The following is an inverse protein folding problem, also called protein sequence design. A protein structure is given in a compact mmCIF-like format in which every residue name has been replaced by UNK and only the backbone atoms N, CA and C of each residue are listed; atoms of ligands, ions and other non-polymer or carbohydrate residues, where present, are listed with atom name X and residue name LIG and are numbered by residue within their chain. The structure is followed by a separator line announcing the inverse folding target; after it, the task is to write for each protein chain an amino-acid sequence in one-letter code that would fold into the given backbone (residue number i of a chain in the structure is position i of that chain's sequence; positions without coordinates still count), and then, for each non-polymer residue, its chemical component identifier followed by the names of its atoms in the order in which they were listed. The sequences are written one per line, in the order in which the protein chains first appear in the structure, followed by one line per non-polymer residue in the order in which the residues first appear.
data_IF_126980952567
#
_entry.id   IF_126980952567
#
_cell.length_a   1.000
_cell.length_b   1.000
_cell.length_c   1.000
_cell.angle_alpha   90.00
_cell.angle_beta   90.00
_cell.angle_gamma   90.00
#
_symmetry.space_group_name_H-M   'P 1'
#
loop_
_entity.id
_entity.type
_entity.pdbx_description
1 polymer ?
#
# COMPACT_ATOMS: atom_id res chain seq x y z
N UNK A 1 -11.29 -31.29 -52.62
CA UNK A 1 -10.90 -31.72 -51.52
C UNK A 1 -11.63 -30.69 -50.16
N UNK A 2 -12.54 -30.51 -49.64
CA UNK A 2 -13.11 -29.98 -48.88
C UNK A 2 -12.38 -29.54 -47.73
N UNK A 3 -11.70 -28.54 -47.41
CA UNK A 3 -10.82 -27.85 -46.39
C UNK A 3 -12.24 -26.81 -45.79
N UNK A 4 -13.17 -27.94 -45.15
CA UNK A 4 -13.93 -27.08 -44.07
C UNK A 4 -13.29 -26.82 -42.97
N UNK A 5 -12.72 -25.40 -42.68
CA UNK A 5 -12.35 -24.69 -41.92
C UNK A 5 -13.03 -24.70 -40.75
N UNK A 6 -12.61 -25.36 -39.74
CA UNK A 6 -13.68 -25.33 -38.33
C UNK A 6 -13.50 -23.50 -38.22
N UNK A 7 -14.93 -23.47 -38.40
CA UNK A 7 -15.25 -21.89 -37.61
C UNK A 7 -15.23 -22.72 -35.94
N UNK A 8 -13.98 -22.12 -35.25
CA UNK A 8 -14.19 -22.18 -34.12
C UNK A 8 -14.69 -20.97 -33.73
N UNK A 9 -16.04 -21.59 -33.45
CA UNK A 9 -16.93 -20.89 -32.46
C UNK A 9 -16.86 -20.82 -31.33
N UNK A 10 -16.31 -19.36 -31.15
CA UNK A 10 -15.72 -18.94 -29.59
C UNK A 10 -16.89 -19.33 -28.94
N UNK A 11 -17.19 -20.68 -28.61
CA UNK A 11 -18.21 -21.26 -27.49
C UNK A 11 -18.95 -20.13 -26.99
N UNK A 12 -19.97 -19.30 -27.19
CA UNK A 12 -20.66 -18.27 -27.11
C UNK A 12 -20.86 -19.13 -25.08
N UNK A 13 -19.72 -19.26 -24.59
CA UNK A 13 -20.00 -19.65 -23.06
C UNK A 13 -21.44 -18.64 -22.53
N UNK A 14 -22.30 -19.75 -22.46
CA UNK A 14 -23.70 -18.55 -21.93
C UNK A 14 -23.43 -18.83 -20.55
N UNK A 15 -22.99 -17.36 -19.93
CA UNK A 15 -22.99 -16.61 -18.89
C UNK A 15 -24.49 -16.92 -18.34
N UNK A 16 -24.60 -17.47 -17.59
CA UNK A 16 -26.54 -17.33 -16.61
C UNK A 16 -26.26 -16.32 -15.84
N UNK A 17 -27.24 -16.12 -15.20
CA UNK A 17 -27.42 -14.71 -14.46
C UNK A 17 -26.34 -14.99 -13.19
N UNK A 18 -26.37 -16.38 -12.43
CA UNK A 18 -25.79 -16.67 -11.71
C UNK A 18 -24.26 -16.41 -11.73
N UNK A 19 -23.81 -16.92 -12.69
CA UNK A 19 -22.71 -16.50 -13.10
C UNK A 19 -21.99 -14.83 -13.30
N UNK A 20 -22.55 -14.03 -13.80
CA UNK A 20 -22.51 -13.29 -13.41
C UNK A 20 -22.85 -12.56 -12.04
N UNK A 21 -23.60 -12.88 -11.48
CA UNK A 21 -22.91 -12.66 -9.74
C UNK A 21 -22.16 -13.27 -9.41
N UNK A 22 -21.67 -14.14 -9.55
CA UNK A 22 -20.12 -14.74 -9.07
C UNK A 22 -19.17 -13.57 -9.88
N UNK A 23 -19.00 -13.30 -11.10
CA UNK A 23 -18.15 -12.86 -11.63
C UNK A 23 -18.15 -11.07 -10.90
N UNK A 24 -19.14 -10.64 -10.58
CA UNK A 24 -19.54 -9.20 -10.11
C UNK A 24 -19.02 -9.23 -8.68
N UNK A 25 -19.01 -10.24 -8.04
CA UNK A 25 -18.53 -10.26 -6.58
C UNK A 25 -17.28 -10.65 -6.38
N UNK A 26 -16.63 -11.73 -7.59
CA UNK A 26 -15.05 -11.91 -7.72
C UNK A 26 -14.39 -10.67 -7.99
N UNK A 27 -15.32 -10.06 -8.81
CA UNK A 27 -14.33 -7.97 -9.60
C UNK A 27 -14.52 -7.37 -8.35
N UNK A 28 -15.51 -6.87 -7.36
CA UNK A 28 -15.47 -6.67 -6.32
C UNK A 28 -14.48 -6.99 -5.20
N UNK A 29 -14.40 -8.23 -5.06
CA UNK A 29 -13.52 -8.85 -3.85
C UNK A 29 -12.11 -8.76 -4.29
N UNK A 30 -11.68 -8.86 -5.59
CA UNK A 30 -10.27 -8.60 -6.10
C UNK A 30 -9.69 -7.20 -6.27
N UNK A 31 -10.63 -6.19 -6.59
CA UNK A 31 -10.18 -4.87 -6.24
C UNK A 31 -9.61 -4.65 -5.39
N UNK A 32 -10.77 -4.74 -4.08
CA UNK A 32 -10.44 -4.94 -2.45
C UNK A 32 -9.66 -5.17 -2.01
N UNK A 33 -9.30 -6.41 -2.44
CA UNK A 33 -8.15 -7.18 -2.15
C UNK A 33 -6.59 -6.39 -2.69
N UNK A 34 -6.45 -5.84 -3.77
CA UNK A 34 -6.04 -5.15 -4.40
C UNK A 34 -5.80 -3.86 -3.87
N UNK A 35 -6.44 -2.60 -3.30
CA UNK A 35 -6.36 -1.79 -2.74
C UNK A 35 -6.02 -1.94 -1.25
N UNK A 36 -6.20 -3.02 -0.46
CA UNK A 36 -5.83 -3.58 0.50
C UNK A 36 -4.66 -3.81 0.92
N UNK A 37 -3.83 -4.78 -0.12
CA UNK A 37 -2.64 -4.74 -0.43
C UNK A 37 -1.33 -3.34 -0.75
N UNK A 38 -1.94 -2.87 -1.41
CA UNK A 38 -1.51 -1.50 -1.87
C UNK A 38 -1.70 -0.21 -0.50
N UNK A 39 -2.49 -0.77 0.08
CA UNK A 39 -2.56 0.12 1.85
C UNK A 39 -1.27 -0.73 2.50
N UNK A 40 -1.61 -1.79 2.89
CA UNK A 40 -0.33 -2.44 3.58
C UNK A 40 0.92 -2.03 2.39
N UNK A 41 1.23 -1.74 1.76
CA UNK A 41 2.76 -2.08 0.80
C UNK A 41 2.53 -0.50 1.46
N UNK A 42 2.18 0.83 1.48
CA UNK A 42 2.62 1.96 1.67
C UNK A 42 2.71 2.06 2.91
N UNK A 43 1.86 1.61 4.06
CA UNK A 43 2.26 1.42 5.06
C UNK A 43 3.42 0.84 6.29
N UNK A 44 3.82 -0.17 5.03
CA UNK A 44 5.18 -1.02 5.25
C UNK A 44 6.52 -0.26 5.03
N UNK A 45 5.86 0.74 3.90
CA UNK A 45 7.18 2.07 3.83
C UNK A 45 7.13 3.06 4.41
N UNK A 46 6.11 3.30 4.77
CA UNK A 46 5.97 4.41 5.84
C UNK A 46 6.74 4.83 7.51
N UNK A 47 6.27 3.14 7.96
CA UNK A 47 7.06 1.80 8.86
C UNK A 47 8.69 2.30 8.35
N UNK A 48 8.68 1.67 7.78
CA UNK A 48 10.74 1.73 7.17
C UNK A 48 11.31 2.95 7.45
N UNK A 49 10.29 3.88 7.06
CA UNK A 49 11.02 5.36 6.86
C UNK A 49 11.10 5.87 8.39
N UNK A 50 10.31 5.29 9.27
CA UNK A 50 10.27 6.03 10.64
C UNK A 50 11.07 5.12 11.09
N UNK A 51 11.68 4.23 11.17
CA UNK A 51 12.50 3.12 11.50
C UNK A 51 14.05 3.63 11.00
N UNK A 52 14.04 3.62 9.69
CA UNK A 52 15.18 4.48 9.34
C UNK A 52 15.75 5.99 9.71
N UNK A 53 14.57 6.59 9.81
CA UNK A 53 15.02 8.20 10.39
C UNK A 53 15.22 8.04 12.37
N UNK A 54 15.01 6.80 13.04
CA UNK A 54 15.01 6.77 14.30
C UNK A 54 16.78 6.23 13.74
N UNK A 55 17.28 5.65 13.45
CA UNK A 55 18.48 4.87 13.29
C UNK A 55 19.19 6.30 12.73
N UNK A 56 19.09 6.98 11.74
CA UNK A 56 19.55 8.21 11.23
C UNK A 56 19.59 9.50 13.02
N UNK A 57 18.65 9.86 13.39
CA UNK A 57 19.03 10.51 14.52
C UNK A 57 19.92 9.91 15.63
N UNK A 58 19.61 8.67 15.90
CA UNK A 58 21.17 8.35 16.67
C UNK A 58 22.66 8.23 16.55
N UNK A 59 22.58 8.50 15.33
CA UNK A 59 24.02 9.51 14.50
C UNK A 59 23.96 10.71 14.92
N UNK A 60 23.26 11.94 14.85
CA UNK A 60 23.29 12.79 15.23
C UNK A 60 24.00 13.24 16.77
N UNK A 61 24.47 14.35 16.85
CA UNK A 61 24.75 15.34 17.68
C UNK A 61 23.79 15.69 18.75
N UNK A 62 23.61 15.04 19.88
CA UNK A 62 22.86 15.23 20.82
C UNK A 62 22.43 17.16 21.29
N UNK A 63 23.51 17.80 20.32
CA UNK A 63 23.56 19.39 21.14
C UNK A 63 22.66 20.28 19.61
N UNK A 64 22.29 19.44 18.66
CA UNK A 64 21.24 19.48 17.68
C UNK A 64 19.96 19.40 17.60
N UNK A 65 19.16 20.96 17.73
CA UNK A 65 17.82 20.50 17.83
C UNK A 65 17.17 19.84 16.04
N UNK A 66 16.50 19.32 16.41
CA UNK A 66 15.80 18.49 15.26
C UNK A 66 14.35 19.14 14.43
N UNK A 67 14.81 19.10 13.80
CA UNK A 67 13.10 19.56 13.16
C UNK A 67 12.06 18.52 12.90
N UNK A 68 11.23 18.20 13.84
CA UNK A 68 9.77 17.55 13.42
C UNK A 68 8.35 17.97 12.10
N UNK A 69 7.97 17.43 11.62
CA UNK A 69 7.08 18.16 11.15
C UNK A 69 5.75 17.58 11.64
N UNK A 70 4.97 18.23 11.60
CA UNK A 70 3.61 18.24 12.17
C UNK A 70 2.24 19.01 11.58
N UNK A 71 1.76 18.16 10.29
CA UNK A 71 0.54 18.78 9.53
C UNK A 71 1.95 19.43 8.58
N UNK A 72 1.02 20.86 8.46
CA UNK A 72 2.25 21.80 7.49
C UNK A 72 2.63 22.48 8.03
N UNK A 73 3.65 22.32 9.46
CA UNK A 73 4.46 23.12 10.10
C UNK A 73 5.87 22.20 10.73
N UNK A 74 6.62 22.75 10.85
CA UNK A 74 7.93 22.09 11.48
C UNK A 74 7.95 22.83 12.82
N UNK A 75 8.56 21.88 13.87
CA UNK A 75 9.09 22.56 15.50
C UNK A 75 10.70 21.78 15.57
N UNK A 76 11.12 22.51 16.20
CA UNK A 76 12.33 21.85 16.76
C UNK A 76 12.25 21.61 17.90
N UNK A 77 12.42 20.07 17.85
CA UNK A 77 12.46 19.48 19.13
C UNK A 77 13.88 18.67 19.86
N UNK A 78 14.26 18.12 20.85
CA UNK A 78 15.27 17.85 21.06
C UNK A 78 15.69 16.45 20.67
N UNK A 79 16.86 16.00 20.51
CA UNK A 79 16.95 14.42 20.30
C UNK A 79 16.02 13.35 21.01
N UNK A 80 16.06 13.39 22.06
CA UNK A 80 15.46 12.15 23.11
C UNK A 80 14.01 12.81 23.04
N UNK A 81 13.83 13.94 22.70
CA UNK A 81 11.97 14.15 22.44
C UNK A 81 11.77 13.71 20.77
N UNK A 82 12.63 13.75 20.27
CA UNK A 82 11.79 13.60 18.51
C UNK A 82 12.03 12.00 18.55
N UNK A 83 12.53 11.37 19.75
CA UNK A 83 12.87 10.03 19.32
C UNK A 83 11.85 9.38 19.97
N UNK A 84 11.07 10.04 21.11
CA UNK A 84 10.25 9.41 21.79
C UNK A 84 8.33 9.64 20.94
N UNK A 85 8.69 10.67 20.29
CA UNK A 85 7.82 10.90 18.83
C UNK A 85 7.71 9.88 17.60
N UNK A 86 9.05 9.51 17.38
CA UNK A 86 8.81 8.67 16.38
C UNK A 86 8.52 7.40 16.86
N UNK A 87 9.15 6.95 17.84
CA UNK A 87 8.40 5.43 18.71
C UNK A 87 6.94 5.98 18.87
N UNK A 88 6.48 6.43 19.04
CA UNK A 88 4.76 7.32 19.36
C UNK A 88 4.02 6.76 18.07
N UNK A 89 4.93 7.18 16.54
CA UNK A 89 4.58 7.12 15.27
C UNK A 89 4.18 5.51 14.72
N UNK A 90 5.12 4.61 14.93
CA UNK A 90 5.82 3.31 14.29
C UNK A 90 4.35 2.23 15.16
#
# INVERSE_FOLDING_TARGET
MAATMKKTVAEDVNVTFEDQQKINIFARNTNRITELKDEIEVKKKELQNLEDASDDLIMLDDSLLIPYQIGDVFISHSQEETQEMLEAAQ
#
